data_IF_762107519203
#
_entry.id   IF_762107519203
#
_cell.length_a   1.000
_cell.length_b   1.000
_cell.length_c   1.000
_cell.angle_alpha   90.00
_cell.angle_beta   90.00
_cell.angle_gamma   90.00
#
_symmetry.space_group_name_H-M   'P 1'
#
loop_
_entity.id
_entity.type
_entity.pdbx_description
1 polymer ?
#
# COMPACT_ATOMS: atom_id res chain seq x y z
N UNK A 1 -15.60 2.16 -1.57
CA UNK A 1 -15.06 2.07 -2.31
C UNK A 1 -13.99 3.07 -2.51
N UNK A 2 -14.38 4.63 -2.55
CA UNK A 2 -13.56 5.62 -3.14
C UNK A 2 -12.39 5.51 -1.96
N UNK A 3 -12.75 5.70 -0.85
CA UNK A 3 -12.59 6.25 0.74
C UNK A 3 -11.23 5.00 1.15
N UNK A 4 -11.96 3.85 0.77
CA UNK A 4 -10.76 2.43 0.89
C UNK A 4 -10.00 1.96 -0.51
N UNK A 5 -10.10 2.84 -1.10
CA UNK A 5 -9.55 2.01 -2.38
C UNK A 5 -7.87 1.95 -2.23
N UNK A 6 -6.83 2.96 -1.30
CA UNK A 6 -5.57 2.63 -0.92
C UNK A 6 -5.68 1.51 0.12
N UNK A 7 -6.26 1.34 1.13
CA UNK A 7 -6.59 0.27 2.27
C UNK A 7 -6.60 -1.47 1.79
N UNK A 8 -7.41 -1.40 0.21
CA UNK A 8 -7.62 -2.66 -0.36
C UNK A 8 -6.24 -3.04 -0.72
N UNK A 9 -5.49 -2.19 -1.41
CA UNK A 9 -4.00 -2.29 -2.13
C UNK A 9 -3.13 -2.52 -0.17
N UNK A 10 -3.14 -2.20 0.37
CA UNK A 10 -2.52 -1.91 1.55
C UNK A 10 -2.53 -3.82 2.49
N UNK A 11 -3.95 -3.82 2.46
CA UNK A 11 -4.19 -5.34 2.36
C UNK A 11 -4.12 -6.67 1.98
N UNK A 12 -4.07 -6.06 0.67
CA UNK A 12 -3.30 -7.14 -0.38
C UNK A 12 -1.34 -7.52 -0.15
N UNK A 13 -0.75 -6.26 0.05
CA UNK A 13 0.49 -6.52 0.50
C UNK A 13 0.50 -7.18 1.12
N UNK A 14 -0.37 -6.99 2.85
CA UNK A 14 -0.47 -7.68 4.07
C UNK A 14 -0.22 -9.01 4.14
N UNK A 15 -1.53 -9.35 3.35
CA UNK A 15 -2.06 -10.67 3.15
C UNK A 15 -0.91 -11.62 2.56
N UNK A 16 -0.13 -11.08 1.45
CA UNK A 16 1.15 -11.44 1.27
C UNK A 16 2.46 -12.38 2.40
N UNK A 17 2.41 -11.13 3.31
CA UNK A 17 3.18 -11.35 4.28
C UNK A 17 2.83 -12.26 5.42
N UNK A 18 1.63 -12.09 5.60
CA UNK A 18 1.33 -13.00 6.71
C UNK A 18 1.08 -14.44 6.04
N UNK A 19 0.61 -14.80 5.05
CA UNK A 19 0.56 -16.06 4.21
C UNK A 19 2.23 -16.97 4.64
N UNK A 20 3.25 -15.84 4.55
CA UNK A 20 4.38 -16.20 4.76
C UNK A 20 4.83 -16.70 6.24
N UNK A 21 3.99 -16.18 6.79
CA UNK A 21 4.33 -16.44 8.77
C UNK A 21 4.77 -14.99 9.35
N UNK A 22 4.63 -13.51 8.19
CA UNK A 22 5.16 -12.40 8.50
C UNK A 22 4.63 -11.57 8.77
N UNK A 23 4.82 -10.24 9.59
CA UNK A 23 3.97 -9.20 9.79
C UNK A 23 4.93 -8.56 9.28
N UNK A 24 3.96 -7.06 8.63
CA UNK A 24 4.48 -5.74 8.44
C UNK A 24 3.70 -4.32 9.28
N UNK A 25 3.79 -3.70 9.97
CA UNK A 25 3.55 -3.06 10.70
C UNK A 25 3.96 -1.57 10.08
N UNK A 26 4.85 -1.29 8.77
CA UNK A 26 5.14 -0.43 8.82
C UNK A 26 4.44 0.50 7.31
N UNK A 27 3.63 -0.42 7.08
CA UNK A 27 2.64 0.21 5.77
C UNK A 27 2.10 1.41 6.03
N UNK A 28 1.03 1.80 7.57
CA UNK A 28 0.68 2.62 7.45
C UNK A 28 1.71 3.86 7.86
N UNK A 29 2.49 4.13 8.54
CA UNK A 29 3.50 5.23 8.83
C UNK A 29 4.14 5.33 7.02
N UNK A 30 4.86 4.24 6.39
CA UNK A 30 5.38 4.33 5.02
C UNK A 30 4.00 5.00 3.79
N UNK A 31 2.55 5.26 4.09
CA UNK A 31 1.80 5.74 3.61
C UNK A 31 2.06 7.18 3.93
N UNK A 32 1.90 7.18 5.40
CA UNK A 32 2.04 8.56 5.68
C UNK A 32 3.49 9.61 4.69
N UNK A 33 4.36 8.79 5.00
CA UNK A 33 6.18 9.38 4.15
C UNK A 33 5.67 9.78 2.72
N UNK A 34 4.70 8.41 1.91
CA UNK A 34 4.50 8.75 0.60
C UNK A 34 3.50 9.95 0.29
N UNK A 35 2.93 10.12 1.52
CA UNK A 35 1.37 11.18 0.90
C UNK A 35 2.29 12.79 1.30
N UNK A 36 3.08 12.58 2.46
CA UNK A 36 3.87 13.62 2.59
C UNK A 36 4.99 14.22 1.66
N UNK A 37 5.21 12.93 1.18
CA UNK A 37 6.66 13.76 0.00
C UNK A 37 5.94 13.74 -0.92
N UNK A 38 4.85 13.14 -1.67
CA UNK A 38 4.14 13.78 -3.04
C UNK A 38 3.29 14.83 -2.80
N UNK A 39 2.80 15.19 -1.70
CA UNK A 39 2.51 16.66 -1.61
C UNK A 39 3.62 18.14 -1.58
N UNK A 40 4.70 17.85 -1.11
CA UNK A 40 5.76 18.78 -1.18
C UNK A 40 6.69 18.51 -2.65
N UNK A 41 6.51 17.41 -3.63
CA UNK A 41 6.95 17.23 -4.66
C UNK A 41 5.96 18.12 -6.22
N UNK A 42 5.13 18.00 -5.41
CA UNK A 42 3.41 18.43 -6.12
C UNK A 42 3.59 19.98 -6.06
N UNK A 43 3.77 20.52 -4.52
CA UNK A 43 3.58 21.83 -4.60
C UNK A 43 4.72 23.12 -4.60
N UNK A 44 5.88 22.16 -3.99
CA UNK A 44 6.75 23.15 -3.22
C UNK A 44 7.24 22.69 -4.78
N UNK A 45 8.04 21.75 -5.76
CA UNK A 45 9.47 21.51 -6.54
C UNK A 45 8.51 21.68 -7.88
N UNK A 46 7.56 22.23 -8.23
CA UNK A 46 6.93 21.68 -9.03
C UNK A 46 6.58 20.57 -10.01
N UNK A 47 6.24 19.48 -9.38
CA UNK A 47 6.69 18.49 -9.78
C UNK A 47 4.92 18.03 -10.85
N UNK A 48 5.14 16.62 -10.89
CA UNK A 48 3.67 16.30 -12.17
C UNK A 48 3.18 14.73 -10.99
N UNK A 49 1.95 14.44 -11.68
CA UNK A 49 1.32 12.82 -11.11
C UNK A 49 2.45 11.78 -11.36
N UNK A 50 3.18 11.76 -12.46
CA UNK A 50 3.59 10.74 -12.91
C UNK A 50 4.80 10.93 -11.90
N UNK A 51 5.91 11.93 -11.41
CA UNK A 51 6.86 12.07 -10.73
C UNK A 51 6.72 11.59 -9.16
N UNK A 52 5.44 12.11 -8.61
CA UNK A 52 4.57 11.24 -7.69
C UNK A 52 4.68 10.13 -7.21
N UNK A 53 4.24 9.54 -8.63
CA UNK A 53 4.13 8.08 -8.58
C UNK A 53 5.11 7.26 -8.76
N UNK A 54 6.31 7.44 -9.04
CA UNK A 54 7.79 7.16 -9.39
C UNK A 54 8.03 7.29 -7.48
N UNK A 55 7.75 8.52 -7.04
CA UNK A 55 8.43 8.76 -5.80
C UNK A 55 8.00 7.58 -4.71
N UNK A 56 6.44 7.31 -5.46
CA UNK A 56 5.86 6.38 -3.75
C UNK A 56 6.33 4.81 -4.52
N UNK A 57 6.40 4.55 -5.85
CA UNK A 57 7.27 3.23 -6.05
C UNK A 57 8.82 3.31 -5.20
N UNK A 58 9.38 4.44 -5.63
CA UNK A 58 10.55 4.03 -5.25
C UNK A 58 10.74 4.49 -3.52
N UNK A 59 9.82 4.91 -2.96
CA UNK A 59 9.86 4.73 -1.27
C UNK A 59 9.34 3.14 -1.08
N UNK A 60 8.59 2.36 -1.83
CA UNK A 60 8.01 1.43 -1.95
C UNK A 60 8.70 0.25 -2.14
N UNK A 61 9.86 0.32 -2.75
CA UNK A 61 10.79 -0.63 -3.55
C UNK A 61 11.87 -0.56 -2.48
N UNK A 62 12.07 0.46 -2.01
CA UNK A 62 13.59 0.81 -0.67
C UNK A 62 13.21 -0.04 0.53
N UNK A 63 12.01 0.29 0.86
CA UNK A 63 11.34 -0.18 2.08
C UNK A 63 11.63 -1.96 1.84
N UNK A 64 10.89 -2.16 0.88
CA UNK A 64 10.72 -3.62 0.84
C UNK A 64 12.04 -4.13 0.47
N UNK A 65 13.08 -3.23 -0.56
CA UNK A 65 14.55 -4.19 -0.48
C UNK A 65 15.13 -4.45 1.18
N UNK A 66 15.40 -3.14 1.82
CA UNK A 66 15.70 -3.26 3.44
C UNK A 66 15.26 -4.27 3.88
N UNK A 67 13.96 -3.93 4.24
CA UNK A 67 13.36 -5.16 5.32
C UNK A 67 13.31 -6.23 4.87
N UNK A 68 13.07 -6.82 3.81
CA UNK A 68 13.13 -8.12 2.88
C UNK A 68 14.68 -8.37 3.14
N UNK A 69 15.42 -7.50 2.51
CA UNK A 69 16.75 -8.50 3.18
C UNK A 69 17.05 -8.61 5.05
N UNK A 70 16.31 -7.91 5.58
CA UNK A 70 16.86 -7.89 7.11
C UNK A 70 16.36 -8.94 7.67
N UNK A 71 14.94 -8.98 7.36
CA UNK A 71 13.99 -10.52 7.04
C UNK A 71 14.72 -12.03 6.74
N UNK A 72 14.76 -11.58 5.53
CA UNK A 72 14.69 -12.92 4.55
C UNK A 72 16.54 -13.67 4.71
N UNK A 73 17.58 -12.93 5.01
CA UNK A 73 18.97 -13.26 4.81
C UNK A 73 19.77 -12.85 6.59
N UNK A 74 19.27 -12.01 7.01
CA UNK A 74 20.01 -11.83 8.73
C UNK A 74 19.10 -12.35 9.23
N UNK A 75 17.50 -13.25 8.97
CA UNK A 75 16.61 -14.10 9.65
C UNK A 75 16.36 -12.93 11.08
N UNK A 76 16.38 -11.79 10.71
CA UNK A 76 15.64 -10.70 11.88
C UNK A 76 14.13 -10.77 11.70
N UNK A 77 13.48 -10.87 13.08
CA UNK A 77 12.23 -11.14 13.18
C UNK A 77 11.58 -9.88 12.54
N UNK A 78 10.35 -10.46 11.19
CA UNK A 78 9.44 -9.02 10.86
C UNK A 78 8.53 -8.21 11.53
N UNK A 79 8.48 -8.80 12.68
CA UNK A 79 7.82 -7.50 13.52
C UNK A 79 8.92 -6.45 13.85
N UNK A 80 10.22 -6.86 14.31
CA UNK A 80 11.09 -5.88 15.06
C UNK A 80 11.49 -5.51 13.83
N UNK A 81 11.59 -5.58 12.47
CA UNK A 81 12.06 -4.91 11.17
C UNK A 81 10.89 -4.17 11.27
N UNK A 82 9.70 -4.19 10.80
CA UNK A 82 8.80 -3.55 10.10
C UNK A 82 8.45 -2.30 12.06
N UNK A 83 8.75 -2.92 12.98
CA UNK A 83 8.31 -1.37 14.28
C UNK A 83 9.26 -0.88 13.72
N UNK A 84 10.68 -0.93 13.41
CA UNK A 84 11.64 0.04 12.90
C UNK A 84 11.52 0.65 12.13
N UNK A 85 11.09 0.05 10.56
CA UNK A 85 10.38 0.79 9.41
C UNK A 85 9.56 1.63 9.81
N UNK A 86 8.73 1.20 10.58
CA UNK A 86 7.34 2.25 11.05
C UNK A 86 7.66 3.59 12.07
N UNK A 87 8.78 3.61 12.70
CA UNK A 87 8.98 4.49 13.38
C UNK A 87 10.45 5.66 12.20
N UNK A 88 11.15 4.24 11.85
CA UNK A 88 12.15 5.52 10.47
C UNK A 88 11.06 6.27 9.25
N UNK A 89 9.97 5.43 8.92
CA UNK A 89 9.06 6.34 8.09
C UNK A 89 8.11 7.45 8.92
N UNK A 90 7.71 7.31 10.27
CA UNK A 90 7.25 8.88 11.02
C UNK A 90 7.93 9.84 11.32
N UNK A 91 9.83 9.58 11.16
CA UNK A 91 10.43 10.42 11.67
C UNK A 91 11.27 11.05 10.27
N UNK A 92 11.18 10.62 9.32
CA UNK A 92 11.56 10.93 8.04
C UNK A 92 10.18 12.09 7.49
N UNK A 93 8.73 11.30 7.55
CA UNK A 93 7.77 12.32 7.34
C UNK A 93 7.72 13.63 8.06
N UNK A 94 8.15 13.65 9.08
CA UNK A 94 8.56 14.71 9.71
C UNK A 94 9.89 15.58 9.58
N UNK A 95 10.34 15.31 8.74
CA UNK A 95 11.86 15.87 8.60
C UNK A 95 11.20 16.66 7.28
N UNK A 96 10.68 15.69 6.22
CA UNK A 96 10.19 16.03 4.96
C UNK A 96 8.92 17.21 5.18
N UNK A 97 8.31 17.36 6.08
CA UNK A 97 7.75 18.72 6.42
C UNK A 97 6.54 17.93 7.96
N UNK A 98 6.88 18.94 8.72
CA UNK A 98 5.84 19.07 9.73
C UNK A 98 4.29 19.08 10.11
N UNK A 99 4.68 20.37 8.63
CA UNK A 99 3.07 20.76 8.70
C UNK A 99 1.98 20.05 7.85
N UNK A 100 0.98 20.02 7.82
CA UNK A 100 -0.20 19.22 6.75
C UNK A 100 -0.08 20.03 5.60
N UNK A 101 0.01 19.58 4.24
CA UNK A 101 -0.09 20.34 3.19
C UNK A 101 -0.85 20.14 2.23
N UNK A 102 -2.16 20.86 1.89
CA UNK A 102 -2.93 20.46 1.03
C UNK A 102 -2.94 20.90 -0.33
N UNK A 103 -2.75 19.89 -1.48
CA UNK A 103 -2.06 19.72 -2.44
C UNK A 103 -2.97 20.97 -3.45
N UNK A 104 -2.41 21.87 -3.66
CA UNK A 104 -3.07 23.06 -4.69
C UNK A 104 -2.50 22.90 -6.06
N UNK A 105 -1.42 21.91 -6.47
CA UNK A 105 -1.27 21.37 -8.22
C UNK A 105 -2.34 21.80 -8.92
N UNK A 106 -2.84 22.24 -10.05
CA UNK A 106 -3.62 22.49 -11.05
C UNK A 106 -3.52 21.31 -11.93
N UNK A 107 -3.24 20.38 -11.98
CA UNK A 107 -3.07 19.65 -13.11
C UNK A 107 -3.50 17.93 -11.92
N UNK A 108 -2.97 17.84 -11.00
CA UNK A 108 -3.29 17.04 -9.53
C UNK A 108 -4.76 17.08 -9.48
N UNK A 109 -5.41 18.46 -8.69
CA UNK A 109 -6.50 18.49 -8.78
C UNK A 109 -7.22 18.11 -9.82
N UNK A 110 -7.49 18.13 -11.26
CA UNK A 110 -7.92 18.04 -12.77
C UNK A 110 -7.83 16.47 -12.24
N UNK A 111 -7.06 15.57 -12.17
CA UNK A 111 -6.52 14.30 -12.06
C UNK A 111 -7.35 13.97 -11.11
N UNK A 112 -7.41 14.24 -10.07
CA UNK A 112 -8.29 13.48 -8.36
C UNK A 112 -9.58 13.96 -9.05
N UNK A 113 -9.83 15.04 -9.71
CA UNK A 113 -11.96 15.43 -9.80
C UNK A 113 -11.61 14.14 -11.05
N UNK A 114 -11.41 13.47 -11.55
CA UNK A 114 -11.36 12.78 -12.66
C UNK A 114 -12.68 11.37 -11.94
N UNK A 115 -13.54 11.33 -12.37
CA UNK A 115 -15.02 11.02 -12.02
C UNK A 115 -15.30 9.84 -12.78
N UNK A 116 -15.47 8.68 -12.83
CA UNK A 116 -16.29 7.78 -13.65
C UNK A 116 -17.84 7.42 -13.28
N UNK A 117 -18.60 8.57 -14.15
CA UNK A 117 -19.89 8.45 -13.37
C UNK A 117 -21.00 7.13 -14.08
N UNK A 118 -20.95 6.59 -12.89
CA UNK A 118 -22.15 5.26 -13.32
C UNK A 118 -23.24 5.77 -13.56
N UNK A 119 -23.96 5.71 -14.72
CA UNK A 119 -25.08 5.93 -15.39
C UNK A 119 -25.98 5.26 -14.88
N UNK A 120 -27.36 5.51 -14.04
CA UNK A 120 -28.84 5.53 -13.51
C UNK A 120 -28.36 4.45 -12.03
N UNK A 121 -27.44 4.95 -11.59
CA UNK A 121 -26.78 4.46 -10.30
C UNK A 121 -26.58 5.76 -9.36
N UNK A 122 -27.36 5.86 -8.52
CA UNK A 122 -27.45 7.01 -7.95
C UNK A 122 -28.61 7.22 -6.19
N UNK A 123 -28.33 8.27 -5.46
CA UNK A 123 -29.57 8.76 -4.49
C UNK A 123 -30.07 10.66 -5.06
N UNK A 124 -31.31 10.53 -4.70
CA UNK A 124 -32.22 11.73 -4.16
C UNK A 124 -31.32 12.33 -3.10
N UNK A 125 -30.68 13.39 -2.85
CA UNK A 125 -30.58 14.25 -2.00
C UNK A 125 -31.34 15.00 -1.49
N UNK A 126 -31.57 15.33 -0.07
CA UNK A 126 -32.42 16.20 0.41
C UNK A 126 -33.30 16.94 0.12
N UNK A 127 -32.59 17.68 -0.90
CA UNK A 127 -32.89 18.93 -1.76
C UNK A 127 -34.03 18.42 -3.06
N UNK A 128 -34.27 17.01 -3.44
CA UNK A 128 -34.81 16.32 -4.20
C UNK A 128 -34.00 16.31 -5.89
N UNK A 129 -32.45 16.29 -5.56
CA UNK A 129 -31.52 16.67 -7.07
C UNK A 129 -30.86 15.19 -6.72
N UNK A 130 -31.22 14.43 -8.07
CA UNK A 130 -30.33 13.50 -8.06
C UNK A 130 -29.11 13.22 -8.43
N UNK A 131 -28.24 12.97 -7.47
CA UNK A 131 -26.78 12.57 -7.44
C UNK A 131 -26.31 11.02 -7.91
N UNK A 132 -25.64 11.43 -8.97
CA UNK A 132 -24.94 9.73 -9.75
C UNK A 132 -24.07 9.37 -9.00
N UNK A 133 -23.90 8.45 -8.80
CA UNK A 133 -22.92 7.42 -8.14
C UNK A 133 -21.48 7.16 -9.24
N UNK A 134 -20.17 8.11 -8.11
CA UNK A 134 -19.30 8.08 -9.09
C UNK A 134 -17.88 6.72 -8.93
N UNK A 135 -17.27 6.91 -9.38
CA UNK A 135 -15.82 5.52 -9.03
C UNK A 135 -14.60 6.30 -9.28
N UNK A 136 -13.65 6.47 -8.35
CA UNK A 136 -12.41 6.88 -8.57
C UNK A 136 -11.57 6.28 -9.57
N UNK A 137 -10.45 6.58 -10.05
CA UNK A 137 -9.78 5.75 -10.68
C UNK A 137 -8.66 4.76 -10.02
N UNK A 138 -8.70 5.23 -8.42
CA UNK A 138 -8.05 4.50 -7.87
C UNK A 138 -8.84 2.86 -7.52
N UNK A 139 -9.86 3.41 -7.54
CA UNK A 139 -10.70 2.08 -7.10
C UNK A 139 -10.61 1.05 -8.08
N UNK A 140 -10.44 1.14 -9.39
CA UNK A 140 -9.82 0.63 -10.57
C UNK A 140 -8.68 -0.33 -10.68
N UNK A 141 -7.52 0.84 -10.32
CA UNK A 141 -6.64 0.04 -10.08
C UNK A 141 -6.45 -0.88 -8.63
N UNK A 142 -6.96 -0.59 -7.82
CA UNK A 142 -7.45 -1.16 -6.53
C UNK A 142 -8.00 -3.06 -6.87
N UNK A 143 -8.91 -3.03 -7.51
CA UNK A 143 -9.53 -4.17 -8.06
C UNK A 143 -8.74 -4.70 -8.69
N UNK A 144 -7.92 -4.42 -9.97
CA UNK A 144 -7.36 -5.07 -10.78
C UNK A 144 -6.15 -5.60 -10.04
N UNK A 145 -5.77 -4.66 -8.74
CA UNK A 145 -4.41 -5.23 -8.19
C UNK A 145 -4.85 -6.53 -7.30
N UNK A 146 -6.32 -6.73 -6.74
CA UNK A 146 -6.56 -8.11 -5.84
C UNK A 146 -6.73 -9.10 -7.33
N UNK A 147 -7.33 -8.66 -8.74
CA UNK A 147 -7.32 -9.90 -9.58
C UNK A 147 -5.92 -10.72 -9.43
N UNK A 148 -5.14 -9.50 -10.02
CA UNK A 148 -3.31 -9.78 -10.48
C UNK A 148 -2.94 -10.72 -9.15
N UNK A 149 -3.07 -10.39 -7.56
CA UNK A 149 -2.71 -10.94 -6.76
C UNK A 149 -3.41 -12.32 -6.28
N UNK A 150 -4.81 -12.21 -6.37
CA UNK A 150 -5.68 -13.59 -6.66
C UNK A 150 -5.00 -14.96 -7.71
N UNK A 151 -4.70 -14.32 -8.99
CA UNK A 151 -4.10 -15.13 -9.93
C UNK A 151 -2.47 -15.52 -9.72
N UNK A 152 -1.67 -14.42 -9.24
CA UNK A 152 -0.56 -14.67 -8.43
C UNK A 152 -0.28 -15.85 -7.86
N UNK A 153 -1.23 -15.99 -6.34
CA UNK A 153 -1.40 -16.48 -5.06
C UNK A 153 -1.81 -18.16 -5.76
N UNK A 154 -3.12 -17.84 -6.56
CA UNK A 154 -3.27 -19.35 -6.86
C UNK A 154 -2.88 -19.88 -8.49
N UNK A 155 -1.98 -19.72 -9.19
CA UNK A 155 -1.70 -20.02 -10.76
C UNK A 155 -0.48 -20.03 -10.33
N UNK A 156 0.30 -19.42 -9.63
CA UNK A 156 1.45 -18.99 -10.22
C UNK A 156 2.32 -19.97 -9.22
N UNK A 157 4.28 -20.32 -9.58
CA UNK A 157 5.13 -20.99 -8.51
C UNK A 157 5.36 -20.26 -7.51
N UNK A 158 5.36 -18.82 -7.38
CA UNK A 158 5.77 -17.89 -6.76
C UNK A 158 4.68 -18.05 -5.12
N UNK A 159 3.19 -18.18 -5.76
CA UNK A 159 2.40 -17.96 -4.61
C UNK A 159 2.40 -19.16 -4.08
N UNK A 160 2.27 -20.47 -5.23
CA UNK A 160 2.55 -21.63 -3.86
C UNK A 160 3.98 -21.94 -3.00
N UNK A 161 5.04 -21.02 -3.55
CA UNK A 161 6.26 -21.12 -2.18
C UNK A 161 5.54 -19.90 -1.14
N UNK A 162 4.76 -19.15 -0.95
CA UNK A 162 3.97 -18.43 0.38
C UNK A 162 3.77 -19.14 0.61
N UNK A 163 2.51 -19.74 0.39
CA UNK A 163 1.63 -20.88 1.13
C UNK A 163 2.48 -22.24 1.85
N UNK A 164 3.89 -22.58 1.14
CA UNK A 164 4.45 -23.82 1.07
C UNK A 164 5.38 -23.37 2.47
N UNK A 165 5.83 -22.10 2.33
CA UNK A 165 6.70 -21.33 3.38
C UNK A 165 6.13 -21.02 4.71
N UNK A 166 4.68 -20.48 4.69
CA UNK A 166 4.10 -20.13 5.42
C UNK A 166 3.52 -21.46 6.50
N UNK A 167 3.44 -22.48 5.98
CA UNK A 167 2.64 -23.92 6.35
C UNK A 167 3.79 -24.18 7.35
N UNK A 168 5.13 -24.29 6.65
CA UNK A 168 5.86 -25.47 7.38
C UNK A 168 7.60 -24.67 6.12
N UNK A 169 8.09 -24.16 6.93
CA UNK A 169 9.57 -23.39 6.39
C UNK A 169 10.87 -24.73 6.17
N UNK A 170 10.79 -25.08 7.49
CA UNK A 170 11.97 -26.56 7.06
C UNK A 170 11.21 -27.81 5.81
N UNK A 171 9.92 -28.30 5.84
CA UNK A 171 9.05 -28.88 4.99
C UNK A 171 9.61 -28.53 3.55
N UNK A 172 9.88 -27.36 3.69
CA UNK A 172 9.28 -26.28 2.10
C UNK A 172 10.70 -25.98 1.54
N UNK A 173 11.59 -26.05 2.76
CA UNK A 173 13.13 -26.39 2.24
C UNK A 173 13.19 -27.50 1.91
N UNK A 174 13.01 -29.04 2.41
CA UNK A 174 13.44 -30.18 2.10
C UNK A 174 13.21 -30.19 0.56
N UNK A 175 12.01 -30.08 0.29
CA UNK A 175 11.24 -29.82 -0.92
C UNK A 175 11.94 -28.76 -2.12
N UNK A 176 12.90 -27.85 -1.97
CA UNK A 176 13.94 -27.61 -2.56
C UNK A 176 13.46 -26.16 -2.54
N UNK A 177 12.13 -25.41 -2.07
CA UNK A 177 11.91 -24.52 -2.22
C UNK A 177 13.10 -23.07 -1.30
N UNK A 178 13.41 -22.19 -1.93
CA UNK A 178 13.97 -21.31 -1.66
C UNK A 178 13.21 -20.15 -0.17
N UNK A 179 13.33 -21.00 1.08
CA UNK A 179 12.84 -20.22 2.10
C UNK A 179 13.25 -18.55 2.04
N UNK A 180 14.08 -18.31 1.94
CA UNK A 180 14.97 -16.74 2.17
C UNK A 180 14.33 -16.04 1.10
N UNK A 181 14.62 -16.72 -0.51
CA UNK A 181 13.92 -15.94 -1.39
C UNK A 181 12.37 -15.68 -1.27
N UNK A 182 11.87 -16.51 -0.48
CA UNK A 182 10.26 -16.76 -0.80
C UNK A 182 9.72 -15.42 -0.01
N UNK A 183 10.57 -15.13 1.40
CA UNK A 183 10.34 -14.54 2.64
C UNK A 183 10.66 -12.89 1.41
N UNK A 184 11.71 -12.84 1.25
CA UNK A 184 12.46 -11.92 0.45
C UNK A 184 11.34 -10.95 -0.62
N UNK A 185 10.77 -11.58 -1.49
CA UNK A 185 9.91 -11.32 -2.64
C UNK A 185 8.61 -11.00 -1.49
N UNK A 186 8.19 -11.60 -0.50
CA UNK A 186 6.80 -11.18 0.32
C UNK A 186 6.92 -9.80 0.50
N UNK A 187 8.22 -9.68 1.75
CA UNK A 187 8.26 -8.31 2.36
C UNK A 187 8.54 -7.10 0.81
N UNK A 188 8.89 -7.27 -0.31
CA UNK A 188 9.24 -6.13 -1.43
C UNK A 188 7.86 -6.39 -1.89
N UNK A 189 6.87 -7.24 -2.36
CA UNK A 189 5.56 -6.93 -3.04
C UNK A 189 4.96 -5.99 -1.65
N UNK A 190 4.92 -6.76 -0.72
CA UNK A 190 4.09 -6.20 0.22
C UNK A 190 4.16 -4.24 0.65
N UNK A 191 5.52 -4.00 0.12
CA UNK A 191 6.33 -2.55 0.21
C UNK A 191 5.97 -2.03 -0.83
N UNK A 192 5.73 -2.70 -2.14
CA UNK A 192 5.62 -2.13 -3.20
C UNK A 192 4.31 -1.84 -3.10
N UNK A 193 3.36 -2.66 -2.79
CA UNK A 193 2.09 -2.64 -3.21
C UNK A 193 1.57 -1.46 -2.11
N UNK A 194 2.32 -1.24 -0.72
CA UNK A 194 1.55 -0.11 -0.01
C UNK A 194 2.92 1.27 -0.79
N UNK A 195 3.52 0.97 -1.78
CA UNK A 195 4.18 2.56 -2.15
C UNK A 195 2.67 2.79 -3.31
N UNK A 196 2.33 1.63 -4.08
CA UNK A 196 1.08 2.40 -4.48
C UNK A 196 -0.37 2.60 -4.06
N UNK A 197 -0.86 1.66 -3.00
CA UNK A 197 -1.61 2.24 -2.08
C UNK A 197 -1.72 3.72 -1.66
N UNK A 198 -0.45 4.15 -1.23
CA UNK A 198 0.07 5.22 -0.68
C UNK A 198 -0.44 6.34 -2.02
N UNK A 199 0.13 6.24 -2.64
CA UNK A 199 -0.23 7.02 -4.27
C UNK A 199 -1.46 6.89 -3.98
N UNK A 200 -2.31 5.93 -4.18
CA UNK A 200 -4.00 6.13 -4.84
C UNK A 200 -4.40 6.80 -3.23
N UNK A 201 -4.04 6.34 -2.32
CA UNK A 201 -4.25 7.71 -0.80
C UNK A 201 -4.55 8.68 -1.52
N UNK A 202 -3.33 9.07 -1.55
CA UNK A 202 -2.45 10.75 -1.79
C UNK A 202 -3.90 11.00 -2.98
N UNK A 203 -4.03 10.64 -3.63
CA UNK A 203 -4.92 11.13 -4.78
C UNK A 203 -6.33 10.90 -4.30
N UNK A 204 -6.93 10.46 -3.70
CA UNK A 204 -8.10 10.43 -2.83
C UNK A 204 -8.13 11.37 -1.87
N UNK A 205 -7.26 11.86 -0.87
CA UNK A 205 -7.10 12.81 -0.15
C UNK A 205 -7.14 13.87 -0.46
N UNK A 206 -6.26 14.43 -1.50
CA UNK A 206 -5.62 15.28 -1.83
C UNK A 206 -4.38 16.62 -0.61
N UNK A 207 -3.77 15.94 0.00
CA UNK A 207 -3.22 16.33 1.18
C UNK A 207 -2.04 15.34 1.62
N UNK A 208 -0.97 15.77 2.59
CA UNK A 208 -0.23 15.17 3.33
C UNK A 208 0.18 15.56 4.44
N UNK A 209 0.11 14.47 5.28
CA UNK A 209 -0.03 14.99 7.21
C UNK A 209 1.06 13.30 7.27
N UNK A 210 1.81 14.26 8.62
CA UNK A 210 2.37 13.33 9.39
C UNK A 210 1.28 12.24 9.98
N UNK A 211 0.20 12.31 9.71
CA UNK A 211 -0.88 11.52 10.90
C UNK A 211 -1.95 10.26 9.62
N UNK A 212 -1.22 10.80 8.27
CA UNK A 212 -1.87 10.18 7.18
C UNK A 212 -1.52 8.27 7.14
N UNK A 213 -2.65 7.39 7.36
CA UNK A 213 -2.08 6.26 7.25
C UNK A 213 -2.14 5.95 8.57
N UNK A 214 -2.26 6.53 9.84
CA UNK A 214 -1.77 6.05 11.02
C UNK A 214 -3.04 5.06 11.53
N UNK A 215 -2.84 3.63 11.86
CA UNK A 215 -3.81 2.84 11.89
C UNK A 215 -4.05 2.11 10.52
N UNK A 216 -3.59 2.66 9.97
CA UNK A 216 -3.85 2.12 8.51
C UNK A 216 -3.20 0.15 8.25
N UNK A 217 -1.95 -0.05 9.11
CA UNK A 217 -1.29 -1.41 9.14
C UNK A 217 -2.58 -1.81 10.07
N UNK A 218 -3.11 -1.30 11.26
CA UNK A 218 -4.05 -2.64 12.02
C UNK A 218 -5.11 -3.06 11.21
N UNK A 219 -5.55 -2.13 10.13
CA UNK A 219 -6.90 -2.49 9.45
C UNK A 219 -6.38 -3.43 8.35
N UNK A 220 -5.18 -3.31 7.47
CA UNK A 220 -4.70 -4.02 6.83
C UNK A 220 -4.48 -5.60 7.37
N UNK A 221 -4.24 -5.69 8.63
CA UNK A 221 -3.85 -7.12 9.30
C UNK A 221 -5.49 -7.67 9.84
N UNK A 222 -6.09 -6.65 10.27
CA UNK A 222 -7.73 -7.26 10.51
C UNK A 222 -8.68 -7.94 9.35
N UNK A 223 -8.24 -6.95 8.33
CA UNK A 223 -9.02 -7.46 7.04
C UNK A 223 -8.51 -8.79 6.71
N UNK A 224 -6.92 -8.91 6.33
CA UNK A 224 -6.29 -10.38 6.28
C UNK A 224 -6.41 -11.33 6.91
N UNK A 225 -6.92 -11.50 8.67
CA UNK A 225 -6.87 -12.02 9.66
C UNK A 225 -8.32 -12.75 9.26
N UNK A 226 -9.29 -12.32 9.54
CA UNK A 226 -10.61 -12.05 8.97
C UNK A 226 -10.79 -12.85 7.11
N UNK A 227 -10.38 -12.50 6.25
CA UNK A 227 -9.98 -13.07 4.85
C UNK A 227 -9.87 -14.76 5.17
N UNK A 228 -8.94 -15.03 6.24
CA UNK A 228 -8.45 -16.58 6.51
C UNK A 228 -7.12 -16.55 6.23
N UNK A 229 -6.16 -15.25 6.12
CA UNK A 229 -4.67 -15.83 5.97
C UNK A 229 -4.18 -16.13 7.29
#
# INVERSE_FOLDING_TARGET
LNENAGMIILSCGMSIVMITGGIDISVGMMTALITMTCAVNLDMHGGNIFTALLISLGIGLAFGLVQGYLVAYLDIQPFIVSLAGMFFAKGMTTIVNANPINIQNAAFIAAKDTHILLKGIGYMNKKGKFITAYVEPGVIVALAIVVLLFVLLKWTKLGRSFYAVGGNAASANMLGINVRRTRFLAHLLCSTLAGIGGFVYVMHLGSGSVTNGQGAEMNAIASSIIGGT
#
